data_IF_586707522227
#
_entry.id   IF_586707522227
#
_cell.length_a   1.000
_cell.length_b   1.000
_cell.length_c   1.000
_cell.angle_alpha   90.00
_cell.angle_beta   90.00
_cell.angle_gamma   90.00
#
_symmetry.space_group_name_H-M   'P 1'
#
loop_
_entity.id
_entity.type
_entity.pdbx_description
1 polymer ?
#
# COMPACT_ATOMS: atom_id res chain seq x y z
N UNK A 1 41.13 -5.88 75.14
CA UNK A 1 41.96 -6.90 75.89
C UNK A 1 42.10 -8.11 75.02
N UNK A 2 43.24 -8.13 74.33
CA UNK A 2 43.43 -9.82 73.96
C UNK A 2 43.75 -10.04 75.66
N UNK A 3 43.40 -11.35 75.67
CA UNK A 3 43.80 -12.66 76.81
C UNK A 3 45.30 -12.95 77.09
N UNK A 4 46.12 -11.81 77.37
CA UNK A 4 47.71 -12.58 77.14
C UNK A 4 48.27 -13.66 77.94
N UNK A 5 47.31 -14.26 78.51
CA UNK A 5 47.50 -15.58 78.67
C UNK A 5 46.73 -17.11 78.31
N UNK A 6 47.36 -17.81 78.18
CA UNK A 6 45.85 -19.18 77.36
C UNK A 6 46.08 -20.05 78.41
N UNK A 7 44.32 -19.75 79.25
CA UNK A 7 43.98 -20.55 79.70
C UNK A 7 43.86 -21.94 79.36
N UNK A 8 44.25 -23.02 80.68
CA UNK A 8 44.54 -24.44 79.93
C UNK A 8 43.19 -25.18 80.80
N UNK A 9 42.38 -25.98 80.21
CA UNK A 9 41.37 -26.80 80.59
C UNK A 9 41.91 -27.96 80.38
N UNK A 10 42.63 -28.80 81.61
CA UNK A 10 42.77 -30.46 81.61
C UNK A 10 41.46 -31.29 82.04
N UNK A 11 42.09 -32.47 81.05
CA UNK A 11 40.32 -33.09 81.35
C UNK A 11 41.17 -34.90 81.19
N UNK A 12 40.07 -35.76 82.19
CA UNK A 12 40.30 -37.14 81.87
C UNK A 12 40.47 -37.35 80.25
N UNK A 13 41.64 -38.73 80.17
CA UNK A 13 41.57 -38.90 78.73
C UNK A 13 40.39 -40.12 78.43
N UNK A 14 39.71 -40.25 77.42
CA UNK A 14 38.80 -41.45 76.87
C UNK A 14 37.22 -40.69 77.57
N UNK A 15 37.10 -39.51 77.39
CA UNK A 15 35.49 -39.19 77.63
C UNK A 15 35.38 -37.84 77.32
N UNK A 16 34.01 -38.31 76.38
CA UNK A 16 33.51 -36.51 75.39
C UNK A 16 33.08 -35.97 75.95
N UNK A 17 33.11 -34.73 76.12
CA UNK A 17 32.81 -33.52 76.64
C UNK A 17 32.28 -31.90 76.03
N UNK A 18 31.58 -31.32 76.52
CA UNK A 18 31.14 -30.09 75.98
C UNK A 18 32.23 -28.77 76.40
N UNK A 19 32.63 -27.70 75.91
CA UNK A 19 33.50 -26.37 76.02
C UNK A 19 32.34 -25.69 76.20
N UNK A 20 31.82 -24.71 77.06
CA UNK A 20 30.84 -24.04 77.28
C UNK A 20 31.35 -22.26 77.44
N UNK A 21 31.20 -21.58 76.77
CA UNK A 21 31.65 -20.23 77.28
C UNK A 21 30.33 -19.44 78.19
N UNK A 22 30.77 -18.69 79.48
CA UNK A 22 29.96 -18.31 80.10
C UNK A 22 30.40 -16.94 80.69
N UNK A 23 29.66 -16.10 79.65
CA UNK A 23 29.40 -14.36 80.14
C UNK A 23 28.60 -13.90 80.79
N UNK A 24 29.19 -13.34 81.51
CA UNK A 24 28.69 -12.74 82.69
C UNK A 24 28.76 -10.96 82.83
N UNK A 25 27.82 -10.21 82.90
CA UNK A 25 28.08 -8.93 83.13
C UNK A 25 28.05 -8.80 85.16
N UNK A 26 28.94 -8.60 85.44
CA UNK A 26 29.11 -8.24 86.99
C UNK A 26 29.68 -7.29 87.20
N UNK A 27 29.44 -6.50 89.18
CA UNK A 27 30.10 -5.35 89.29
C UNK A 27 28.98 -5.07 90.10
N UNK A 28 29.83 -3.74 91.11
CA UNK A 28 28.93 -2.66 92.09
C UNK A 28 27.73 -1.74 91.66
N UNK A 29 27.14 -1.11 92.42
CA UNK A 29 26.05 -0.54 91.98
C UNK A 29 26.82 1.09 91.99
N UNK A 30 28.23 1.37 93.00
CA UNK A 30 29.14 2.33 92.45
C UNK A 30 30.29 1.95 92.52
N UNK A 31 30.86 1.08 91.39
CA UNK A 31 32.25 0.91 90.97
C UNK A 31 32.15 -0.17 89.91
N UNK A 32 32.84 0.25 89.01
CA UNK A 32 33.40 -0.85 87.57
C UNK A 32 32.02 -1.90 87.42
N UNK A 33 31.49 -2.16 86.17
CA UNK A 33 30.88 -3.16 85.68
C UNK A 33 32.30 -3.68 84.93
N UNK A 34 32.28 -4.85 85.17
CA UNK A 34 33.10 -6.13 84.64
C UNK A 34 32.50 -7.04 83.44
N UNK A 35 32.83 -7.52 82.55
CA UNK A 35 32.64 -8.52 81.57
C UNK A 35 33.21 -9.62 82.12
N UNK A 36 33.10 -10.88 82.69
CA UNK A 36 33.38 -12.03 82.95
C UNK A 36 33.24 -13.11 82.19
N UNK A 37 34.40 -13.47 81.13
CA UNK A 37 33.85 -14.67 80.44
C UNK A 37 34.69 -16.51 81.36
N UNK A 38 34.23 -16.62 81.03
CA UNK A 38 34.59 -18.08 81.68
C UNK A 38 34.18 -19.11 80.60
N UNK A 39 35.53 -20.26 80.68
CA UNK A 39 35.41 -21.63 79.96
C UNK A 39 34.63 -22.45 80.99
N UNK A 40 33.72 -23.12 80.74
CA UNK A 40 33.36 -24.44 81.78
C UNK A 40 32.75 -25.54 80.86
N UNK A 41 33.29 -26.51 81.40
CA UNK A 41 32.50 -27.90 81.24
C UNK A 41 31.44 -28.62 81.63
N UNK A 42 31.08 -28.05 82.57
CA UNK A 42 29.49 -28.35 83.50
C UNK A 42 28.32 -27.75 82.64
N UNK A 43 27.57 -28.49 82.22
CA UNK A 43 26.49 -28.20 81.94
C UNK A 43 25.37 -27.40 82.38
N UNK A 44 25.42 -26.04 82.13
CA UNK A 44 24.26 -24.80 82.99
C UNK A 44 24.09 -24.58 81.37
N UNK A 45 22.10 -24.28 81.78
CA UNK A 45 21.49 -23.57 81.25
C UNK A 45 21.66 -22.43 81.54
N UNK A 46 21.61 -20.84 80.96
CA UNK A 46 21.24 -19.46 81.51
C UNK A 46 20.87 -19.52 82.54
N UNK A 47 21.37 -18.57 84.17
CA UNK A 47 21.32 -18.78 85.15
C UNK A 47 21.48 -17.28 85.61
N UNK A 48 21.18 -17.48 87.03
CA UNK A 48 21.14 -15.92 87.58
C UNK A 48 22.20 -16.73 89.08
N UNK A 49 23.38 -15.64 89.33
CA UNK A 49 23.80 -16.54 90.33
C UNK A 49 23.55 -16.13 91.87
N UNK A 50 24.31 -16.36 92.75
CA UNK A 50 23.60 -16.15 93.88
C UNK A 50 23.83 -14.77 94.70
N UNK A 51 24.64 -13.91 93.82
CA UNK A 51 24.11 -12.69 94.07
C UNK A 51 23.62 -11.64 92.90
N UNK A 52 22.96 -12.15 92.04
CA UNK A 52 21.54 -11.37 91.13
C UNK A 52 22.01 -11.31 89.85
N UNK A 53 23.21 -11.86 89.95
CA UNK A 53 23.76 -11.34 88.17
C UNK A 53 23.36 -12.48 87.08
N UNK A 54 22.90 -12.01 86.11
CA UNK A 54 22.80 -13.33 84.45
C UNK A 54 23.67 -13.04 84.21
N UNK A 55 24.09 -14.82 84.05
CA UNK A 55 25.04 -15.61 83.41
C UNK A 55 24.38 -16.21 81.78
N UNK A 56 24.98 -15.97 80.70
CA UNK A 56 24.76 -16.69 79.41
C UNK A 56 25.69 -17.75 79.21
N UNK A 57 24.89 -19.17 78.89
CA UNK A 57 26.09 -19.91 79.01
C UNK A 57 25.55 -20.99 77.59
N UNK A 58 26.62 -20.42 76.41
CA UNK A 58 26.80 -21.13 75.64
C UNK A 58 27.93 -22.57 74.90
N UNK A 59 27.74 -23.22 73.74
CA UNK A 59 28.42 -24.67 73.83
C UNK A 59 28.90 -24.11 72.85
N UNK A 60 30.73 -24.11 72.67
CA UNK A 60 31.42 -23.48 71.78
C UNK A 60 32.41 -24.55 70.44
N UNK A 61 32.71 -25.75 71.56
CA UNK A 61 33.06 -26.82 70.98
C UNK A 61 32.93 -27.99 71.86
N UNK A 62 32.79 -29.31 70.88
CA UNK A 62 32.73 -30.95 71.63
C UNK A 62 34.51 -31.10 71.33
N UNK A 63 34.90 -32.11 72.07
CA UNK A 63 35.99 -33.06 72.44
C UNK A 63 35.59 -34.16 72.79
N UNK A 64 35.91 -35.24 71.60
CA UNK A 64 35.72 -36.54 71.63
C UNK A 64 36.85 -37.29 72.61
N UNK A 65 36.58 -38.53 73.10
CA UNK A 65 36.89 -39.89 73.71
C UNK A 65 38.75 -39.78 72.79
N UNK A 66 38.76 -39.43 71.88
CA UNK A 66 40.25 -39.56 71.09
C UNK A 66 40.73 -38.11 70.93
N UNK A 67 40.41 -37.17 71.66
CA UNK A 67 41.09 -35.42 71.67
C UNK A 67 40.98 -35.02 70.36
N UNK A 68 39.78 -35.44 69.30
CA UNK A 68 39.08 -34.40 68.20
C UNK A 68 38.39 -33.30 68.96
N UNK A 69 38.76 -32.05 68.42
CA UNK A 69 37.97 -30.77 68.73
C UNK A 69 37.03 -30.42 67.79
N UNK A 70 35.82 -30.12 67.40
CA UNK A 70 34.85 -29.74 66.96
C UNK A 70 34.02 -28.65 67.39
N UNK A 71 34.14 -27.38 66.50
CA UNK A 71 33.51 -26.50 66.77
C UNK A 71 31.83 -26.68 66.84
N UNK A 72 31.28 -26.17 67.64
CA UNK A 72 29.40 -26.16 67.41
C UNK A 72 28.87 -24.96 67.71
N UNK A 73 29.60 -23.76 67.83
CA UNK A 73 28.87 -22.36 68.08
C UNK A 73 27.35 -22.73 67.48
N UNK A 74 26.39 -22.07 67.66
CA UNK A 74 24.75 -22.08 67.74
C UNK A 74 24.74 -22.02 65.62
N UNK A 75 24.90 -22.92 64.84
CA UNK A 75 24.12 -23.33 63.67
C UNK A 75 24.63 -24.61 63.33
N UNK A 76 25.20 -26.02 64.45
CA UNK A 76 25.00 -26.62 64.57
C UNK A 76 25.59 -27.80 63.39
N UNK A 77 25.87 -27.08 62.39
CA UNK A 77 26.44 -27.49 60.81
C UNK A 77 27.96 -27.17 60.39
N UNK A 78 28.36 -28.14 59.95
CA UNK A 78 29.65 -27.31 59.14
C UNK A 78 29.22 -26.61 57.87
N UNK A 79 30.10 -25.85 57.55
CA UNK A 79 30.29 -24.27 56.71
C UNK A 79 29.48 -24.97 55.39
N UNK A 80 29.92 -26.47 54.71
CA UNK A 80 29.47 -26.44 53.33
C UNK A 80 28.19 -27.32 53.42
N UNK A 81 27.34 -27.36 54.63
CA UNK A 81 26.04 -27.51 54.53
C UNK A 81 25.42 -26.03 54.90
N UNK A 82 26.07 -25.24 54.66
CA UNK A 82 25.63 -23.76 55.50
C UNK A 82 25.04 -23.08 53.98
N UNK A 83 26.29 -23.48 52.86
CA UNK A 83 25.69 -22.67 51.85
C UNK A 83 24.50 -23.70 50.47
N UNK A 84 24.75 -24.60 51.04
CA UNK A 84 22.95 -25.51 50.18
C UNK A 84 21.59 -25.42 50.97
N UNK A 85 21.70 -24.59 52.09
CA UNK A 85 20.50 -23.86 52.86
C UNK A 85 19.86 -23.01 53.27
N UNK A 86 21.10 -22.00 53.40
CA UNK A 86 20.48 -20.60 53.66
C UNK A 86 20.89 -19.65 52.82
N UNK A 87 21.34 -19.74 51.91
CA UNK A 87 21.63 -18.64 50.49
C UNK A 87 21.49 -19.78 48.99
N UNK A 88 20.98 -18.40 48.69
CA UNK A 88 20.82 -18.69 46.55
C UNK A 88 21.84 -19.22 46.44
N UNK A 89 21.68 -20.50 45.59
CA UNK A 89 23.12 -21.10 44.77
C UNK A 89 22.82 -20.66 43.30
N UNK A 90 23.62 -20.76 42.85
CA UNK A 90 23.09 -20.72 40.92
C UNK A 90 22.67 -21.63 40.51
N UNK A 91 23.02 -22.99 41.04
CA UNK A 91 22.96 -24.20 40.77
C UNK A 91 21.34 -24.56 41.51
N UNK A 92 20.63 -23.45 42.43
CA UNK A 92 19.64 -24.12 43.02
C UNK A 92 18.81 -22.58 43.11
N UNK A 93 18.81 -22.08 42.54
CA UNK A 93 17.70 -20.42 42.18
C UNK A 93 16.55 -21.49 42.05
N UNK A 94 15.43 -20.72 42.88
CA UNK A 94 14.36 -21.14 43.30
C UNK A 94 13.63 -22.94 43.75
N UNK A 95 15.46 -23.41 43.65
CA UNK A 95 14.67 -24.49 44.25
C UNK A 95 14.43 -25.13 45.79
N UNK A 96 13.74 -23.65 46.47
CA UNK A 96 13.12 -24.35 47.93
C UNK A 96 11.82 -23.81 47.26
N UNK A 97 11.62 -23.00 46.22
CA UNK A 97 10.22 -22.89 45.30
C UNK A 97 9.43 -24.44 45.13
N UNK A 98 10.92 -25.05 44.30
CA UNK A 98 10.20 -26.06 44.08
C UNK A 98 10.12 -27.36 44.51
N UNK A 99 10.97 -27.50 45.81
CA UNK A 99 10.95 -28.34 46.78
C UNK A 99 9.68 -28.46 48.00
N UNK A 100 8.87 -27.76 47.99
CA UNK A 100 7.92 -26.71 48.52
C UNK A 100 6.81 -27.37 47.53
N UNK A 101 6.63 -27.60 46.85
CA UNK A 101 5.82 -28.16 45.88
C UNK A 101 4.88 -27.48 44.71
N UNK A 102 4.09 -28.00 43.82
CA UNK A 102 3.18 -26.64 43.06
C UNK A 102 2.54 -25.86 43.73
N UNK A 103 2.35 -25.93 44.53
CA UNK A 103 1.31 -24.85 45.47
C UNK A 103 2.17 -23.65 45.50
N UNK A 104 3.56 -24.04 46.06
CA UNK A 104 4.19 -23.11 46.40
C UNK A 104 4.84 -21.90 44.62
N UNK A 105 4.78 -23.20 44.15
CA UNK A 105 5.06 -22.39 42.47
C UNK A 105 4.04 -21.82 41.52
N UNK A 106 3.00 -21.82 42.06
CA UNK A 106 1.52 -21.28 41.56
C UNK A 106 1.50 -20.33 42.41
N UNK A 107 1.83 -20.13 43.82
CA UNK A 107 1.90 -18.96 44.90
C UNK A 107 2.89 -17.57 44.14
N UNK A 108 4.15 -18.34 43.78
CA UNK A 108 5.48 -17.67 43.62
C UNK A 108 5.06 -16.75 42.03
N UNK A 109 4.45 -17.75 40.56
CA UNK A 109 3.60 -16.80 39.73
C UNK A 109 2.82 -15.73 40.14
N UNK A 110 1.94 -15.95 41.40
CA UNK A 110 0.78 -15.21 41.36
C UNK A 110 1.88 -13.91 42.22
N UNK A 111 2.65 -13.91 43.15
CA UNK A 111 2.74 -12.76 44.02
C UNK A 111 4.12 -12.03 42.51
N UNK A 112 4.38 -12.43 41.45
CA UNK A 112 5.13 -11.94 40.85
C UNK A 112 3.81 -10.92 39.38
N UNK A 113 2.74 -11.65 39.26
CA UNK A 113 1.86 -11.00 38.26
C UNK A 113 1.85 -12.06 36.88
N UNK A 114 2.46 -13.04 36.99
CA UNK A 114 2.70 -13.87 35.70
C UNK A 114 1.18 -14.41 35.50
N UNK A 115 0.66 -14.51 34.42
CA UNK A 115 -0.64 -15.10 33.76
C UNK A 115 -0.30 -15.95 33.61
N UNK A 116 -1.44 -16.94 33.44
CA UNK A 116 -1.66 -18.54 32.87
C UNK A 116 -0.96 -18.92 31.68
N UNK A 117 -0.65 -17.98 30.45
CA UNK A 117 0.42 -18.07 29.73
C UNK A 117 1.90 -18.50 30.44
N UNK A 118 2.62 -18.54 31.64
CA UNK A 118 3.66 -18.67 31.77
C UNK A 118 3.52 -20.05 32.15
N UNK A 119 2.68 -21.09 31.97
CA UNK A 119 3.03 -22.52 32.50
C UNK A 119 2.43 -23.05 31.37
N UNK A 120 2.27 -22.22 29.82
CA UNK A 120 1.91 -23.20 28.80
C UNK A 120 3.09 -23.25 27.80
N UNK A 121 3.26 -24.13 27.30
CA UNK A 121 4.08 -24.52 25.82
C UNK A 121 3.54 -23.19 24.45
N UNK A 122 3.84 -22.97 23.74
CA UNK A 122 3.52 -22.88 22.33
C UNK A 122 2.92 -23.80 21.53
N UNK A 123 2.09 -24.12 20.89
CA UNK A 123 1.60 -25.17 20.27
C UNK A 123 0.60 -24.82 19.63
N UNK A 124 -0.17 -25.91 19.02
CA UNK A 124 -1.16 -26.28 18.01
C UNK A 124 -2.51 -26.44 18.86
N UNK A 125 -2.26 -27.16 20.30
CA UNK A 125 -3.38 -28.08 20.54
C UNK A 125 -3.78 -27.29 22.45
N UNK A 126 -5.28 -28.26 22.43
CA UNK A 126 -5.65 -27.46 23.38
C UNK A 126 -4.56 -27.23 24.20
N UNK A 127 -5.16 -26.48 25.43
CA UNK A 127 -3.95 -26.05 26.34
C UNK A 127 -2.28 -25.71 26.34
N UNK A 128 -2.34 -25.19 25.05
CA UNK A 128 -1.10 -24.12 24.61
C UNK A 128 -1.37 -22.92 24.34
N UNK A 129 -0.31 -22.06 24.54
CA UNK A 129 0.06 -20.23 23.34
C UNK A 129 -0.30 -20.50 22.00
N UNK A 130 -1.37 -19.63 21.58
CA UNK A 130 -1.44 -20.03 20.35
C UNK A 130 0.08 -18.94 19.52
N UNK A 131 0.48 -19.77 18.33
CA UNK A 131 1.44 -18.25 17.62
C UNK A 131 0.50 -17.88 16.33
N UNK A 132 0.69 -16.42 16.40
CA UNK A 132 0.02 -15.71 15.26
C UNK A 132 -0.43 -16.68 14.50
N UNK A 133 -0.30 -17.23 13.46
CA UNK A 133 -0.71 -18.07 12.53
C UNK A 133 -1.43 -19.15 12.75
N UNK A 134 -1.44 -19.59 14.11
CA UNK A 134 -2.59 -20.70 14.21
C UNK A 134 -3.98 -20.33 13.89
N UNK A 135 -4.57 -21.44 13.90
CA UNK A 135 -6.10 -21.89 13.32
C UNK A 135 -6.96 -21.71 14.41
N UNK A 136 -6.75 -21.53 15.60
CA UNK A 136 -7.32 -21.26 17.25
C UNK A 136 -7.73 -19.68 17.04
N UNK A 137 -7.02 -18.92 16.29
CA UNK A 137 -7.17 -17.32 16.14
C UNK A 137 -8.46 -17.09 15.16
N UNK A 138 -9.64 -16.96 15.87
CA UNK A 138 -10.60 -16.84 14.95
C UNK A 138 -10.98 -14.89 14.93
N UNK A 139 -11.07 -14.94 13.91
CA UNK A 139 -11.58 -13.54 13.33
C UNK A 139 -10.17 -12.64 13.10
N UNK A 140 -9.18 -12.99 13.38
CA UNK A 140 -7.85 -12.32 12.09
C UNK A 140 -7.65 -13.12 10.79
N UNK A 141 -7.37 -12.49 10.04
CA UNK A 141 -7.08 -13.11 8.30
C UNK A 141 -6.12 -14.00 8.26
N UNK A 142 -6.22 -15.08 7.99
CA UNK A 142 -5.28 -16.38 7.82
C UNK A 142 -4.42 -16.63 6.40
N UNK A 143 -2.74 -16.49 6.61
CA UNK A 143 -2.57 -16.65 5.26
C UNK A 143 -2.65 -17.42 4.56
N UNK A 144 -3.20 -18.41 4.66
CA UNK A 144 -3.15 -19.51 3.79
C UNK A 144 -5.03 -19.46 3.12
N UNK A 145 -5.90 -18.94 3.64
CA UNK A 145 -7.01 -18.23 3.19
C UNK A 145 -6.82 -17.37 2.25
N UNK A 146 -5.70 -16.44 2.18
CA UNK A 146 -5.88 -15.77 0.72
C UNK A 146 -6.64 -14.75 0.55
N UNK A 147 -7.30 -14.54 2.12
CA UNK A 147 -8.39 -13.51 1.67
C UNK A 147 -10.10 -14.06 1.69
N UNK A 148 -9.78 -15.48 1.41
CA UNK A 148 -11.28 -15.49 1.56
C UNK A 148 -12.29 -15.96 2.80
N UNK A 149 -11.57 -15.52 3.84
CA UNK A 149 -11.99 -15.39 5.40
C UNK A 149 -12.46 -13.90 5.64
N UNK A 150 -12.30 -13.22 4.70
CA UNK A 150 -12.75 -11.64 4.58
C UNK A 150 -14.23 -11.59 4.57
N UNK A 151 -14.89 -11.46 5.95
CA UNK A 151 -16.06 -11.70 6.64
C UNK A 151 -17.13 -10.75 5.14
N UNK A 152 -16.83 -9.45 4.78
CA UNK A 152 -17.54 -8.48 3.77
C UNK A 152 -16.77 -8.28 2.68
N UNK A 153 -16.40 -9.41 2.07
CA UNK A 153 -15.82 -8.84 0.06
C UNK A 153 -15.87 -8.17 -0.44
N UNK A 154 -16.98 -7.12 0.02
CA UNK A 154 -16.93 -5.84 -0.75
C UNK A 154 -16.47 -4.78 -0.06
N UNK A 155 -16.03 -4.71 0.95
CA UNK A 155 -15.19 -3.71 1.44
C UNK A 155 -13.96 -3.62 1.25
N UNK A 156 -13.27 -4.31 1.37
CA UNK A 156 -11.66 -4.34 0.27
C UNK A 156 -11.56 -4.12 -1.40
N UNK A 157 -12.66 -4.74 -2.20
CA UNK A 157 -12.82 -4.78 -3.42
C UNK A 157 -13.38 -3.08 -3.94
N UNK A 158 -13.81 -2.12 -2.59
CA UNK A 158 -14.79 -0.94 -3.33
C UNK A 158 -13.58 -0.17 -2.75
N UNK A 159 -13.05 -0.22 -2.03
CA UNK A 159 -12.13 0.90 -1.47
C UNK A 159 -10.54 1.44 -1.76
N UNK A 160 -9.74 -0.22 -2.47
CA UNK A 160 -8.19 -0.39 -2.90
C UNK A 160 -7.84 -0.97 -4.10
N UNK A 161 -8.77 -1.97 -3.98
CA UNK A 161 -8.20 -2.95 -5.40
C UNK A 161 -9.31 -3.05 -6.03
N UNK A 162 -8.96 -2.76 -7.60
CA UNK A 162 -10.37 -3.14 -8.79
C UNK A 162 -10.60 -4.37 -8.33
N UNK A 163 -12.33 -5.16 -8.86
CA UNK A 163 -12.45 -6.01 -9.05
C UNK A 163 -12.34 -5.54 -10.68
N UNK A 164 -11.37 -5.42 -11.16
CA UNK A 164 -10.75 -5.59 -12.95
C UNK A 164 -10.21 -7.56 -12.39
N UNK A 165 -11.23 -7.83 -13.34
CA UNK A 165 -11.25 -9.74 -14.04
C UNK A 165 -9.84 -9.24 -14.42
N UNK A 166 -9.29 -9.42 -13.66
CA UNK A 166 -7.48 -10.03 -14.53
C UNK A 166 -8.03 -11.12 -15.42
N UNK A 167 -8.74 -11.40 -15.90
CA UNK A 167 -8.33 -12.56 -17.00
C UNK A 167 -7.20 -12.86 -18.04
N UNK A 168 -6.68 -13.32 -17.69
CA UNK A 168 -5.86 -13.66 -19.24
C UNK A 168 -6.47 -13.88 -20.33
N UNK A 169 -6.84 -12.77 -21.30
CA UNK A 169 -7.60 -13.52 -22.35
C UNK A 169 -9.10 -14.11 -22.60
N UNK A 170 -10.07 -13.40 -22.46
CA UNK A 170 -11.40 -13.81 -22.43
C UNK A 170 -12.05 -13.47 -23.98
N UNK A 171 -12.60 -14.06 -24.08
CA UNK A 171 -13.42 -14.11 -25.28
C UNK A 171 -14.73 -13.40 -25.23
N UNK A 172 -14.84 -11.84 -26.06
CA UNK A 172 -15.90 -10.89 -25.55
C UNK A 172 -16.94 -11.43 -26.51
N UNK A 173 -18.15 -11.97 -26.39
CA UNK A 173 -19.32 -12.84 -26.68
C UNK A 173 -18.73 -14.00 -27.62
N UNK A 174 -18.08 -14.89 -27.71
CA UNK A 174 -17.74 -15.62 -28.12
C UNK A 174 -17.71 -16.11 -29.26
N UNK A 175 -17.70 -15.11 -30.87
CA UNK A 175 -17.61 -15.23 -31.83
C UNK A 175 -17.34 -13.70 -32.49
N UNK A 176 -17.23 -13.59 -33.76
CA UNK A 176 -17.14 -12.44 -34.67
C UNK A 176 -18.19 -11.72 -35.09
N UNK A 177 -19.65 -12.18 -34.94
CA UNK A 177 -21.05 -11.38 -35.29
C UNK A 177 -20.21 -9.90 -34.90
N UNK A 178 -21.71 -9.03 -35.39
CA UNK A 178 -21.48 -7.71 -35.03
C UNK A 178 -22.76 -7.44 -33.73
N UNK A 179 -22.21 -6.57 -33.04
CA UNK A 179 -22.35 -5.85 -32.03
C UNK A 179 -23.00 -4.75 -32.17
N UNK A 180 -24.55 -4.09 -31.97
CA UNK A 180 -24.68 -2.94 -31.34
C UNK A 180 -24.50 -2.18 -29.75
N UNK A 181 -24.28 -1.33 -29.75
CA UNK A 181 -24.05 -0.65 -28.97
C UNK A 181 -24.77 -1.18 -27.41
N UNK A 182 -26.52 -1.09 -27.57
CA UNK A 182 -27.25 -1.61 -26.80
C UNK A 182 -26.29 -3.21 -26.27
N UNK A 183 -26.53 -4.04 -27.20
CA UNK A 183 -26.02 -5.86 -26.69
C UNK A 183 -24.59 -5.79 -25.96
N UNK A 184 -23.76 -4.55 -26.55
CA UNK A 184 -22.55 -4.63 -25.64
C UNK A 184 -22.97 -4.58 -24.39
N UNK A 185 -23.45 -3.41 -23.90
CA UNK A 185 -24.02 -2.57 -22.65
C UNK A 185 -24.47 -3.85 -22.03
N UNK A 186 -25.43 -4.87 -22.62
CA UNK A 186 -26.43 -5.94 -22.27
C UNK A 186 -24.98 -6.55 -21.17
N UNK A 187 -24.09 -7.28 -22.50
CA UNK A 187 -22.83 -8.11 -22.29
C UNK A 187 -22.12 -7.67 -20.74
N UNK A 188 -22.22 -6.46 -20.80
CA UNK A 188 -21.18 -5.63 -19.84
C UNK A 188 -22.00 -5.92 -18.49
N UNK A 189 -23.19 -5.51 -18.39
CA UNK A 189 -24.39 -5.93 -17.09
C UNK A 189 -23.95 -7.32 -16.66
N UNK A 190 -23.96 -8.13 -17.55
CA UNK A 190 -23.81 -9.55 -17.70
C UNK A 190 -22.71 -10.21 -16.87
N UNK A 191 -21.48 -9.20 -17.16
CA UNK A 191 -20.50 -9.63 -16.09
C UNK A 191 -20.02 -8.62 -14.84
N UNK A 192 -21.07 -8.03 -14.81
CA UNK A 192 -21.31 -7.37 -13.47
C UNK A 192 -20.65 -6.13 -13.49
N UNK A 193 -20.15 -5.59 -14.32
CA UNK A 193 -19.43 -4.41 -14.50
C UNK A 193 -19.77 -2.77 -13.74
N UNK A 194 -20.95 -2.71 -14.01
CA UNK A 194 -21.96 -1.82 -13.67
C UNK A 194 -21.99 -2.07 -12.06
N UNK A 195 -22.11 -3.03 -11.27
CA UNK A 195 -21.71 -3.47 -9.56
C UNK A 195 -20.79 -2.74 -9.18
N UNK A 196 -19.80 -2.32 -9.60
CA UNK A 196 -18.49 -1.81 -9.97
C UNK A 196 -18.67 -0.01 -10.01
N UNK A 197 -17.55 0.88 -9.22
CA UNK A 197 -17.50 2.08 -9.49
C UNK A 197 -16.65 2.26 -10.86
N UNK A 198 -15.36 1.36 -10.61
CA UNK A 198 -14.38 1.33 -12.05
C UNK A 198 -14.89 -0.63 -11.97
N UNK A 199 -14.85 -0.68 -13.89
CA UNK A 199 -14.86 -1.94 -13.96
C UNK A 199 -13.69 -1.76 -15.51
N UNK A 200 -12.84 -3.54 -15.17
CA UNK A 200 -12.37 -2.95 -16.43
C UNK A 200 -11.84 -4.88 -16.91
N UNK A 201 -11.44 -4.86 -18.29
CA UNK A 201 -11.44 -6.31 -19.26
C UNK A 201 -10.33 -6.25 -20.33
N UNK A 202 -9.66 -6.91 -20.75
CA UNK A 202 -9.17 -7.42 -21.82
C UNK A 202 -9.74 -8.56 -22.79
N UNK A 203 -9.90 -8.48 -24.16
CA UNK A 203 -10.44 -9.28 -24.84
C UNK A 203 -8.88 -10.13 -25.95
N UNK A 204 -9.22 -11.30 -25.71
CA UNK A 204 -8.28 -12.54 -26.53
C UNK A 204 -7.91 -11.75 -27.83
N UNK A 205 -6.97 -12.07 -28.09
CA UNK A 205 -6.09 -11.79 -29.77
C UNK A 205 -7.32 -12.55 -30.52
N UNK A 206 -7.94 -13.26 -30.42
CA UNK A 206 -9.00 -14.39 -31.52
C UNK A 206 -9.70 -12.93 -31.79
N UNK A 207 -9.50 -12.82 -33.38
CA UNK A 207 -10.84 -12.12 -33.50
C UNK A 207 -11.81 -12.99 -33.97
N UNK A 208 -12.26 -14.32 -34.00
CA UNK A 208 -13.00 -15.32 -34.63
C UNK A 208 -13.72 -15.14 -33.41
N UNK A 209 -13.34 -14.75 -32.17
CA UNK A 209 -14.04 -15.09 -30.55
C UNK A 209 -14.28 -14.11 -30.35
N UNK A 210 -14.35 -12.58 -30.61
CA UNK A 210 -14.23 -11.91 -30.20
C UNK A 210 -15.27 -10.74 -31.16
N UNK A 211 -16.12 -9.99 -30.62
CA UNK A 211 -17.05 -9.07 -31.61
C UNK A 211 -16.87 -8.20 -31.89
N UNK A 212 -17.81 -7.09 -32.70
CA UNK A 212 -17.43 -6.24 -33.47
C UNK A 212 -18.54 -5.19 -32.85
N UNK A 213 -18.30 -4.17 -32.50
CA UNK A 213 -19.44 -3.11 -32.28
C UNK A 213 -19.11 -2.34 -33.38
N UNK A 214 -20.67 -2.02 -34.33
CA UNK A 214 -20.86 -1.23 -35.25
C UNK A 214 -21.73 0.08 -35.61
N UNK A 215 -22.49 0.05 -34.58
CA UNK A 215 -23.35 1.14 -34.73
C UNK A 215 -23.01 2.29 -34.12
N UNK A 216 -21.57 2.52 -33.66
CA UNK A 216 -20.87 4.13 -33.14
C UNK A 216 -21.10 4.95 -33.71
N UNK A 217 -21.46 5.51 -34.97
CA UNK A 217 -21.03 6.67 -35.96
C UNK A 217 -19.98 7.61 -36.12
N UNK A 218 -19.01 6.74 -35.06
CA UNK A 218 -17.52 6.93 -35.35
C UNK A 218 -16.81 5.96 -35.50
N UNK A 219 -17.29 4.85 -36.32
CA UNK A 219 -15.99 4.12 -36.66
C UNK A 219 -16.09 2.62 -35.91
N UNK A 220 -16.00 1.55 -36.12
CA UNK A 220 -16.25 0.15 -36.03
C UNK A 220 -15.30 -0.03 -34.56
N UNK A 221 -15.74 -0.58 -33.53
CA UNK A 221 -15.03 -1.12 -32.49
C UNK A 221 -14.28 -2.69 -32.25
N UNK A 222 -13.45 -2.86 -32.82
CA UNK A 222 -13.40 -4.74 -32.99
C UNK A 222 -12.65 -4.84 -31.27
N UNK A 223 -13.01 -5.66 -30.56
CA UNK A 223 -12.85 -5.84 -29.02
C UNK A 223 -11.54 -6.79 -29.00
N UNK A 224 -11.33 -7.54 -30.12
CA UNK A 224 -10.08 -8.70 -30.21
C UNK A 224 -8.84 -7.59 -29.73
N UNK A 225 -8.53 -7.99 -29.03
CA UNK A 225 -6.78 -7.31 -27.95
C UNK A 225 -7.48 -6.09 -27.36
N UNK A 226 -8.82 -5.34 -27.34
CA UNK A 226 -9.15 -3.91 -26.99
C UNK A 226 -8.78 -4.38 -25.41
N UNK A 227 -8.86 -3.48 -24.74
CA UNK A 227 -9.16 -3.16 -23.59
C UNK A 227 -10.16 -2.06 -23.13
N UNK A 228 -11.14 -2.40 -22.19
CA UNK A 228 -12.79 -1.70 -21.79
C UNK A 228 -12.17 -1.59 -20.67
N UNK A 229 -12.71 -0.23 -20.40
CA UNK A 229 -13.03 0.23 -19.02
C UNK A 229 -14.58 0.97 -18.80
N UNK A 230 -14.81 0.61 -17.85
CA UNK A 230 -16.21 1.26 -17.48
C UNK A 230 -16.61 2.15 -16.26
N UNK A 231 -16.90 2.85 -16.14
CA UNK A 231 -16.74 3.96 -14.59
C UNK A 231 -18.18 4.18 -14.92
N UNK A 232 -18.53 4.41 -13.76
CA UNK A 232 -20.44 4.43 -13.33
C UNK A 232 -21.14 3.40 -12.90
N UNK A 233 -22.16 3.57 -13.19
CA UNK A 233 -23.76 2.70 -13.16
C UNK A 233 -24.69 2.48 -14.68
N UNK A 234 -25.30 1.20 -14.33
CA UNK A 234 -26.05 1.11 -15.41
C UNK A 234 -27.17 2.30 -16.03
N UNK A 235 -27.28 3.10 -15.09
CA UNK A 235 -28.34 4.65 -15.42
C UNK A 235 -27.34 5.81 -15.74
N UNK A 236 -26.32 5.52 -15.52
CA UNK A 236 -25.14 6.73 -16.32
C UNK A 236 -23.92 6.32 -15.80
N UNK A 237 -22.84 5.85 -17.07
CA UNK A 237 -21.72 5.44 -17.57
C UNK A 237 -20.68 5.85 -18.68
N UNK A 238 -19.92 5.58 -17.88
CA UNK A 238 -18.82 6.04 -19.19
C UNK A 238 -18.12 4.93 -19.49
N UNK A 239 -17.69 4.73 -20.62
CA UNK A 239 -17.31 3.31 -21.32
C UNK A 239 -16.02 3.60 -22.12
N UNK A 240 -14.48 2.98 -21.98
CA UNK A 240 -13.36 3.36 -22.61
C UNK A 240 -13.48 2.20 -23.45
N UNK A 241 -13.28 2.32 -24.80
CA UNK A 241 -12.03 1.19 -25.44
C UNK A 241 -11.27 1.64 -26.03
N UNK A 242 -9.99 0.80 -26.13
CA UNK A 242 -8.66 1.44 -26.90
C UNK A 242 -8.30 0.02 -27.63
N UNK A 243 -8.62 -0.19 -28.40
CA UNK A 243 -8.17 -0.66 -29.66
C UNK A 243 -6.49 -1.10 -29.65
N UNK A 244 -6.17 -2.05 -30.00
CA UNK A 244 -4.69 -2.34 -30.66
C UNK A 244 -4.62 -2.00 -32.15
N UNK A 245 -3.37 -2.30 -31.98
CA UNK A 245 -2.21 -1.57 -33.66
C UNK A 245 -3.22 -2.31 -34.98
N UNK A 246 -3.51 -3.57 -34.21
CA UNK A 246 -4.03 -4.18 -35.68
C UNK A 246 -5.68 -4.49 -35.47
N UNK A 247 -6.34 -4.44 -36.41
CA UNK A 247 -8.16 -5.35 -36.42
C UNK A 247 -8.50 -6.14 -37.35
N UNK A 248 -9.44 -6.19 -37.49
CA UNK A 248 -10.08 -7.21 -38.34
C UNK A 248 -11.39 -6.77 -38.39
N UNK A 249 -12.32 -7.23 -39.40
CA UNK A 249 -13.78 -6.64 -39.81
C UNK A 249 -14.29 -5.50 -39.79
N UNK A 250 -13.18 -4.44 -40.40
CA UNK A 250 -13.31 -3.32 -40.36
C UNK A 250 -13.22 -2.47 -39.18
N UNK A 251 -13.12 -3.07 -38.06
CA UNK A 251 -12.52 -1.92 -37.01
C UNK A 251 -11.56 -1.11 -37.12
N UNK A 252 -11.38 -0.03 -36.21
CA UNK A 252 -10.46 1.54 -36.44
C UNK A 252 -8.96 0.85 -35.31
N UNK A 253 -7.82 0.74 -36.16
CA UNK A 253 -6.78 0.19 -35.50
C UNK A 253 -6.30 1.22 -35.14
N UNK A 254 -5.41 1.63 -33.47
CA UNK A 254 -4.87 2.62 -32.98
C UNK A 254 -5.66 3.70 -32.40
N UNK A 255 -6.95 3.22 -32.02
CA UNK A 255 -8.05 4.14 -31.33
C UNK A 255 -8.95 4.19 -29.98
N UNK A 256 -9.43 5.17 -29.42
CA UNK A 256 -9.90 5.46 -28.47
C UNK A 256 -11.09 5.57 -28.76
N UNK A 257 -12.04 5.05 -28.28
CA UNK A 257 -13.64 5.06 -28.32
C UNK A 257 -13.64 5.41 -26.89
N UNK A 258 -15.03 6.33 -26.43
CA UNK A 258 -15.33 7.03 -25.40
C UNK A 258 -17.02 6.93 -25.18
N UNK A 259 -17.63 5.75 -25.00
CA UNK A 259 -19.42 6.36 -24.74
C UNK A 259 -19.97 6.77 -23.22
N UNK A 260 -20.66 7.86 -23.47
CA UNK A 260 -21.15 8.46 -22.59
C UNK A 260 -22.76 8.16 -22.30
N UNK A 261 -22.90 7.79 -21.32
CA UNK A 261 -24.59 8.21 -21.39
C UNK A 261 -25.14 8.63 -19.56
N UNK A 262 -25.93 9.46 -19.25
CA UNK A 262 -25.85 10.05 -18.00
C UNK A 262 -27.35 9.78 -17.29
N UNK A 263 -28.14 9.33 -18.10
CA UNK A 263 -29.20 8.45 -18.16
C UNK A 263 -30.82 9.28 -18.40
N UNK A 264 -31.68 9.15 -18.32
CA UNK A 264 -32.80 9.56 -18.42
C UNK A 264 -32.52 11.04 -18.93
N UNK A 265 -33.18 11.69 -20.39
CA UNK A 265 -32.64 13.07 -20.72
C UNK A 265 -31.44 13.03 -21.39
N UNK A 266 -30.62 12.62 -21.37
CA UNK A 266 -29.38 12.51 -21.97
C UNK A 266 -28.97 11.83 -23.64
N UNK A 267 -28.58 12.36 -24.07
CA UNK A 267 -28.19 12.61 -25.41
C UNK A 267 -26.77 11.48 -25.32
N UNK A 268 -27.24 10.55 -25.35
CA UNK A 268 -25.79 8.88 -25.25
C UNK A 268 -25.54 8.89 -26.82
N UNK A 269 -23.60 8.86 -26.92
CA UNK A 269 -22.92 8.43 -27.57
C UNK A 269 -21.60 8.61 -27.48
N UNK A 270 -21.01 7.89 -28.49
CA UNK A 270 -19.63 7.38 -29.01
C UNK A 270 -19.27 8.46 -29.49
N UNK A 271 -17.76 8.89 -28.87
CA UNK A 271 -16.88 10.01 -29.50
C UNK A 271 -15.54 8.61 -29.59
N UNK A 272 -14.49 9.08 -31.16
CA UNK A 272 -13.56 8.86 -31.31
C UNK A 272 -12.52 9.97 -30.94
N UNK A 273 -10.99 9.69 -30.57
CA UNK A 273 -10.41 10.76 -30.27
C UNK A 273 -9.40 10.81 -31.64
N UNK A 274 -9.17 11.47 -32.08
CA UNK A 274 -8.01 11.99 -33.22
C UNK A 274 -6.56 10.99 -33.02
N UNK A 275 -5.99 10.74 -33.79
CA UNK A 275 -4.90 10.30 -34.02
C UNK A 275 -3.99 10.85 -34.61
N UNK A 276 -2.83 11.61 -34.88
CA UNK A 276 -1.29 11.62 -35.76
C UNK A 276 -1.34 10.76 -37.27
N UNK A 277 -1.20 9.29 -36.10
CA UNK A 277 -0.62 7.88 -36.81
C UNK A 277 -1.91 7.20 -37.32
N UNK A 278 -2.34 7.18 -38.56
CA UNK A 278 -3.15 5.71 -38.24
C UNK A 278 -4.17 5.64 -38.24
N UNK A 279 -5.15 7.40 -38.65
CA UNK A 279 -7.07 7.38 -38.94
C UNK A 279 -6.96 7.99 -39.75
N UNK A 280 -7.60 7.22 -40.91
CA UNK A 280 -8.27 7.59 -42.18
C UNK A 280 -9.84 8.43 -41.67
N UNK A 281 -9.77 9.25 -42.13
CA UNK A 281 -11.03 9.99 -41.51
C UNK A 281 -11.96 9.47 -42.51
N UNK A 282 -13.11 8.60 -42.62
CA UNK A 282 -14.08 8.02 -43.56
C UNK A 282 -14.88 8.74 -43.80
N UNK A 283 -15.55 10.18 -42.74
CA UNK A 283 -16.77 11.08 -42.94
C UNK A 283 -16.42 12.73 -43.18
N UNK A 284 -17.14 13.71 -43.19
CA UNK A 284 -16.81 15.13 -43.31
C UNK A 284 -16.47 14.93 -41.84
N UNK A 285 -15.36 16.09 -42.29
CA UNK A 285 -14.23 17.29 -40.40
C UNK A 285 -15.33 18.45 -40.87
N UNK A 286 -16.17 18.61 -39.93
CA UNK A 286 -16.88 19.96 -39.63
C UNK A 286 -16.07 20.65 -38.66
N UNK A 287 -16.00 21.92 -38.66
CA UNK A 287 -15.22 22.63 -37.42
C UNK A 287 -16.49 23.86 -37.44
N UNK A 288 -17.37 24.11 -36.14
CA UNK A 288 -18.38 24.62 -36.08
C UNK A 288 -18.02 25.77 -34.84
N UNK A 289 -18.29 26.70 -35.71
CA UNK A 289 -18.13 27.92 -34.83
C UNK A 289 -18.93 28.70 -35.96
N UNK A 290 -19.37 30.08 -34.81
CA UNK A 290 -19.94 31.32 -35.87
C UNK A 290 -19.21 31.97 -36.09
N UNK A 291 -17.87 32.24 -34.80
CA UNK A 291 -16.82 33.12 -35.94
C UNK A 291 -15.76 32.47 -36.35
N UNK A 292 -14.56 33.08 -37.14
CA UNK A 292 -13.30 32.53 -38.09
C UNK A 292 -13.09 31.40 -37.36
N UNK A 293 -12.79 30.32 -38.17
CA UNK A 293 -11.73 29.21 -37.95
C UNK A 293 -11.20 28.88 -38.59
N UNK A 294 -9.79 28.90 -38.65
CA UNK A 294 -8.96 28.84 -39.82
C UNK A 294 -8.35 27.28 -39.76
N UNK A 295 -8.15 27.16 -41.15
CA UNK A 295 -7.06 25.43 -40.93
C UNK A 295 -5.75 26.54 -41.80
N UNK A 296 -4.46 26.31 -40.91
CA UNK A 296 -3.49 26.91 -40.65
C UNK A 296 -2.09 26.00 -40.83
N UNK A 297 -1.39 26.24 -41.68
CA UNK A 297 0.29 25.91 -41.16
C UNK A 297 1.06 26.77 -40.60
N UNK A 298 1.80 26.26 -39.51
CA UNK A 298 2.43 27.29 -38.52
C UNK A 298 3.98 26.80 -38.77
N UNK A 299 4.59 27.41 -38.01
CA UNK A 299 6.40 27.29 -37.92
C UNK A 299 6.06 26.83 -36.38
N UNK A 300 7.04 26.51 -36.25
CA UNK A 300 7.12 25.70 -34.92
C UNK A 300 7.27 27.20 -33.61
N UNK A 301 7.63 28.04 -34.00
CA UNK A 301 6.97 29.81 -33.17
C UNK A 301 6.23 30.19 -33.52
N UNK A 302 5.30 29.37 -33.77
CA UNK A 302 4.01 29.71 -33.49
C UNK A 302 4.04 31.19 -34.82
N UNK A 303 4.62 31.42 -35.62
CA UNK A 303 4.22 32.41 -36.58
C UNK A 303 3.41 31.34 -37.91
N UNK A 304 2.58 31.83 -38.71
CA UNK A 304 1.45 31.41 -39.46
C UNK A 304 2.37 31.61 -40.97
N UNK A 305 1.97 29.92 -41.76
CA UNK A 305 2.44 30.10 -43.08
C UNK A 305 1.49 30.10 -43.82
N UNK A 306 0.38 29.55 -43.72
CA UNK A 306 -0.75 29.73 -44.22
C UNK A 306 -1.99 29.84 -43.91
N UNK A 307 -2.98 30.58 -44.04
CA UNK A 307 -4.58 30.26 -43.64
C UNK A 307 -5.23 30.09 -44.92
N UNK A 308 -5.90 29.40 -44.37
CA UNK A 308 -7.48 29.09 -44.88
C UNK A 308 -8.64 29.07 -44.34
N UNK A 309 -9.46 30.20 -44.62
CA UNK A 309 -10.68 30.76 -43.47
C UNK A 309 -11.88 31.12 -44.35
N UNK A 310 -12.97 31.55 -43.34
CA UNK A 310 -14.27 31.64 -43.75
C UNK A 310 -14.85 32.68 -42.88
N UNK A 311 -15.42 33.84 -43.21
CA UNK A 311 -16.43 34.28 -42.04
C UNK A 311 -17.61 34.44 -41.98
N UNK A 312 -18.39 34.00 -41.09
CA UNK A 312 -19.57 34.42 -41.26
C UNK A 312 -20.61 35.65 -42.27
N UNK A 313 -20.76 35.59 -43.31
CA UNK A 313 -21.63 36.82 -44.00
C UNK A 313 -20.25 37.60 -44.78
N UNK A 314 -18.75 37.11 -44.52
CA UNK A 314 -17.55 37.99 -45.51
C UNK A 314 -18.10 37.92 -46.55
N UNK A 315 -16.75 38.18 -47.14
CA UNK A 315 -17.00 38.73 -49.22
C UNK A 315 -16.10 37.14 -49.36
N UNK A 316 -15.79 36.18 -49.25
CA UNK A 316 -15.42 35.07 -49.43
C UNK A 316 -14.48 33.59 -49.05
N UNK A 317 -14.15 32.75 -49.29
CA UNK A 317 -13.33 31.66 -49.04
C UNK A 317 -11.86 32.73 -49.08
N UNK A 318 -10.78 32.49 -48.02
CA UNK A 318 -9.76 33.35 -48.02
C UNK A 318 -8.36 32.38 -48.36
N UNK A 319 -7.36 32.37 -48.75
CA UNK A 319 -6.26 31.81 -48.43
C UNK A 319 -4.93 32.68 -48.72
N UNK A 320 -4.29 32.42 -47.71
CA UNK A 320 -2.80 33.53 -47.98
C UNK A 320 -1.59 32.68 -47.46
N UNK A 321 -0.74 33.47 -47.27
CA UNK A 321 0.63 32.49 -47.24
C UNK A 321 1.06 33.29 -45.64
N UNK A 322 0.10 33.79 -45.05
CA UNK A 322 0.13 34.19 -43.32
C UNK A 322 1.31 35.40 -43.41
N UNK A 323 2.69 34.86 -42.31
CA UNK A 323 3.40 35.93 -41.96
C UNK A 323 4.26 36.39 -43.29
N UNK A 324 4.61 35.57 -44.15
CA UNK A 324 5.18 35.34 -45.84
C UNK A 324 4.26 36.96 -46.29
N UNK A 325 3.25 37.30 -46.09
CA UNK A 325 2.45 37.95 -47.08
C UNK A 325 2.10 37.71 -48.34
N UNK A 326 2.01 39.05 -49.23
CA UNK A 326 1.48 38.40 -50.82
C UNK A 326 -0.09 38.64 -50.99
N UNK A 327 -0.62 39.25 -50.10
CA UNK A 327 -2.32 39.09 -49.77
C UNK A 327 -2.97 38.54 -49.67
N UNK A 328 -4.63 38.46 -49.48
CA UNK A 328 -5.39 37.40 -49.86
C UNK A 328 -6.05 36.84 -51.11
N UNK A 329 -6.09 35.73 -51.75
CA UNK A 329 -6.61 35.04 -52.29
C UNK A 329 -7.79 34.95 -51.71
N UNK A 330 -9.22 34.94 -52.54
CA UNK A 330 -10.52 35.50 -52.67
C UNK A 330 -11.21 34.81 -53.35
N UNK A 331 -12.04 33.64 -53.39
CA UNK A 331 -13.04 33.03 -53.94
C UNK A 331 -14.41 33.69 -53.07
N UNK A 332 -14.76 34.56 -54.02
CA UNK A 332 -15.63 35.87 -53.33
C UNK A 332 -16.98 35.01 -53.89
N UNK A 333 -18.13 35.54 -52.79
CA UNK A 333 -19.37 35.50 -52.41
C UNK A 333 -20.15 35.49 -53.73
N UNK A 334 -19.53 36.04 -54.28
CA UNK A 334 -20.36 36.59 -56.32
C UNK A 334 -19.56 35.79 -57.43
N UNK A 335 -19.11 34.54 -56.70
CA UNK A 335 -18.54 33.48 -57.98
C UNK A 335 -17.30 34.04 -58.38
N UNK A 336 -16.59 35.47 -57.94
CA UNK A 336 -15.32 35.95 -58.30
C UNK A 336 -14.16 35.41 -57.95
N UNK A 337 -13.19 34.98 -58.73
CA UNK A 337 -11.79 34.99 -57.81
C UNK A 337 -10.99 36.46 -58.10
N UNK A 338 -10.67 37.04 -56.69
CA UNK A 338 -9.60 37.75 -56.85
C UNK A 338 -8.00 37.59 -56.34
N UNK A 339 -7.25 37.87 -57.04
CA UNK A 339 -6.11 37.70 -56.71
C UNK A 339 -5.68 38.88 -56.43
N UNK A 340 -4.54 39.05 -55.27
CA UNK A 340 -4.32 40.43 -54.43
C UNK A 340 -3.14 41.88 -55.83
N UNK A 341 -2.24 40.41 -56.68
CA UNK A 341 -1.92 41.03 -57.91
C UNK A 341 -1.97 41.16 -58.98
N UNK A 342 -1.94 39.80 -59.42
CA UNK A 342 -1.53 38.95 -60.64
C UNK A 342 -1.76 37.77 -60.79
N UNK A 343 -2.74 37.51 -61.92
CA UNK A 343 -2.69 36.43 -62.07
C UNK A 343 -2.20 36.07 -64.08
N UNK A 344 -0.71 35.17 -63.06
CA UNK A 344 -0.12 34.94 -64.69
C UNK A 344 -0.21 33.34 -65.23
N UNK A 345 -1.03 33.87 -66.71
CA UNK A 345 -1.45 32.65 -67.44
C UNK A 345 -0.22 31.94 -68.55
N UNK A 346 0.63 31.25 -67.99
CA UNK A 346 1.26 30.12 -68.91
C UNK A 346 2.68 30.99 -69.13
N UNK A 347 4.05 30.51 -69.17
CA UNK A 347 4.97 30.80 -69.16
C UNK A 347 5.02 30.89 -71.23
N UNK A 348 4.31 31.57 -71.51
CA UNK A 348 4.31 32.30 -72.83
C UNK A 348 2.51 31.36 -73.93
N UNK A 349 1.75 31.68 -72.61
CA UNK A 349 0.46 30.72 -73.36
C UNK A 349 -0.66 32.41 -73.25
N UNK A 350 -1.34 32.19 -73.60
CA UNK A 350 -2.86 32.73 -73.92
C UNK A 350 -3.71 32.61 -72.58
N UNK A 351 -4.11 33.96 -72.34
CA UNK A 351 -5.02 33.98 -71.58
C UNK A 351 -6.63 34.26 -72.55
N UNK A 352 -7.35 32.99 -72.76
CA UNK A 352 -8.28 33.56 -73.64
C UNK A 352 -9.58 33.21 -72.67
N UNK A 353 -10.02 34.58 -73.04
CA UNK A 353 -11.92 34.41 -72.47
C UNK A 353 -12.62 34.11 -73.86
N UNK A 354 -13.35 33.23 -73.55
CA UNK A 354 -14.18 32.54 -74.48
C UNK A 354 -15.89 32.50 -73.67
N UNK A 355 -16.65 33.21 -74.83
CA UNK A 355 -18.19 32.90 -74.61
C UNK A 355 -18.56 31.95 -75.78
N UNK A 356 -19.34 30.54 -74.94
CA UNK A 356 -19.74 29.86 -76.06
C UNK A 356 -21.31 29.91 -76.10
N UNK A 357 -21.75 30.61 -75.86
CA UNK A 357 -23.30 30.71 -75.71
C UNK A 357 -23.73 32.47 -77.03
N UNK A 358 -25.05 31.69 -77.47
CA UNK A 358 -25.09 32.88 -78.56
C UNK A 358 -25.81 33.52 -77.90
N UNK A 359 -25.23 34.23 -77.07
CA UNK A 359 -26.26 34.89 -75.72
C UNK A 359 -26.17 36.64 -76.62
N UNK A 360 -27.06 37.47 -76.72
CA UNK A 360 -27.43 38.71 -76.92
C UNK A 360 -26.76 39.81 -76.56
N UNK A 361 -26.52 39.24 -75.10
CA UNK A 361 -26.09 40.07 -73.86
C UNK A 361 -24.29 39.99 -73.64
N UNK A 362 -24.16 41.25 -73.53
CA UNK A 362 -22.30 41.67 -74.23
C UNK A 362 -21.66 41.12 -72.75
N UNK A 363 -20.46 39.82 -73.41
CA UNK A 363 -19.52 39.42 -72.79
C UNK A 363 -18.70 40.29 -72.49
N UNK A 364 -18.02 40.95 -71.24
CA UNK A 364 -17.41 42.03 -70.54
C UNK A 364 -16.29 41.83 -69.79
N UNK A 365 -15.21 42.01 -70.49
CA UNK A 365 -13.87 41.93 -70.20
C UNK A 365 -13.41 43.82 -70.08
N UNK A 366 -13.34 43.72 -69.22
CA UNK A 366 -13.25 44.69 -68.78
C UNK A 366 -11.66 45.49 -68.01
N UNK A 367 -10.32 46.25 -68.84
CA UNK A 367 -9.38 46.50 -68.31
C UNK A 367 -9.40 47.66 -68.09
N UNK A 368 -9.09 48.36 -66.49
CA UNK A 368 -8.98 49.67 -65.95
C UNK A 368 -7.39 49.80 -65.88
N UNK A 369 -7.13 50.61 -65.77
CA UNK A 369 -5.93 51.25 -65.89
C UNK A 369 -5.65 52.99 -65.53
N UNK A 370 -4.71 53.71 -65.31
CA UNK A 370 -4.48 54.83 -65.31
C UNK A 370 -4.89 55.38 -66.90
N UNK A 371 -5.18 56.58 -67.58
CA UNK A 371 -5.01 56.70 -68.88
C UNK A 371 -3.24 56.90 -69.54
N UNK A 372 -2.29 57.41 -68.74
CA UNK A 372 -1.14 58.10 -68.88
C UNK A 372 -0.22 56.42 -69.17
N UNK A 373 -0.89 55.17 -69.23
CA UNK A 373 -0.31 54.25 -69.26
C UNK A 373 -0.63 53.29 -70.13
N UNK A 374 -1.51 53.37 -71.01
CA UNK A 374 -2.69 53.07 -72.80
C UNK A 374 -1.14 53.50 -73.61
N UNK A 375 0.07 53.33 -73.73
CA UNK A 375 0.45 53.15 -75.32
C UNK A 375 0.01 52.76 -76.25
N UNK A 376 -0.31 53.77 -77.32
CA UNK A 376 -1.05 53.44 -78.66
C UNK A 376 0.17 53.33 -79.45
N UNK A 377 -0.09 51.70 -79.86
CA UNK A 377 1.07 51.44 -81.11
C UNK A 377 0.16 52.34 -82.57
#
# INVERSE_FOLDING_TARGET
>A
MELDVPGTLTYSTGISQTVYIDAALTGTLTGENKATFSLTSQKSEDYIDSLGFAHYVEPVATISASGEITDIRKTRKPLNDRLDGEYLTRNGNLKEIADKGEQAQSAAREHVGLGNSATLNVGTTQDTVAAGDDSRITGAMQKDQNGDDIPTRICLCVVSVPRGRLMAQFAIGGDANPWTTAEFIVWLESQGAFNHPYWMCRGSWAYAYNKIITDTGCGNICLAGAVIEVMGVRGAMTIRVTTPTTTSGGGVPSAQFTYINHGEGYAPGWRREFSRTGDDMTGNFYLKNDSRINFAIMNEDGTPRMWLFKDKGGDGVHINNGNDGGGDFIFGKDGSFYAPLAVRAGGSKKLAVQANDNSTLSAMFNLWGRPERAHSN
#
